data_IF_340040683551
#
_entry.id   IF_340040683551
#
_cell.length_a   1.000
_cell.length_b   1.000
_cell.length_c   1.000
_cell.angle_alpha   90.00
_cell.angle_beta   90.00
_cell.angle_gamma   90.00
#
_symmetry.space_group_name_H-M   'P 1'
#
loop_
_entity.id
_entity.type
_entity.pdbx_description
1 polymer ?
#
# COMPACT_ATOMS: atom_id res chain seq x y z
N UNK A 1 -16.97 -7.36 -27.63
CA UNK A 1 -15.63 -7.81 -27.08
C UNK A 1 -14.54 -7.35 -27.52
N UNK A 2 -13.77 -7.09 -26.66
CA UNK A 2 -12.22 -6.28 -27.16
C UNK A 2 -11.25 -6.80 -26.30
N UNK A 3 -10.24 -7.79 -27.27
CA UNK A 3 -9.16 -7.86 -26.11
C UNK A 3 -7.89 -7.05 -26.91
N UNK A 4 -7.57 -6.42 -25.43
CA UNK A 4 -6.02 -5.61 -25.89
C UNK A 4 -5.07 -6.46 -24.73
N UNK A 5 -3.70 -5.91 -24.98
CA UNK A 5 -2.56 -6.65 -24.07
C UNK A 5 -1.34 -5.70 -23.83
N UNK A 6 -0.33 -5.24 -23.34
CA UNK A 6 0.73 -4.53 -22.92
C UNK A 6 0.32 -3.44 -22.53
N UNK A 7 1.36 -2.39 -22.29
CA UNK A 7 1.17 -1.28 -21.76
C UNK A 7 -0.20 -0.16 -21.76
N UNK A 8 -0.94 -0.61 -23.15
CA UNK A 8 -2.49 -0.18 -23.83
C UNK A 8 -3.61 -0.54 -22.74
N UNK A 9 -3.44 -1.55 -21.75
CA UNK A 9 -4.17 -1.74 -20.71
C UNK A 9 -4.26 -0.67 -19.97
N UNK A 10 -3.43 -0.29 -19.34
CA UNK A 10 -3.44 1.31 -18.59
C UNK A 10 -4.14 2.22 -19.24
N UNK A 11 -4.50 2.55 -20.23
CA UNK A 11 -4.60 3.59 -21.27
C UNK A 11 -6.25 3.22 -21.25
N UNK A 12 -6.63 1.96 -21.16
CA UNK A 12 -8.25 1.58 -21.60
C UNK A 12 -8.90 1.86 -20.01
N UNK A 13 -8.01 1.52 -18.97
CA UNK A 13 -8.54 1.38 -17.85
C UNK A 13 -8.84 3.06 -17.08
N UNK A 14 -7.55 3.75 -17.55
CA UNK A 14 -7.65 5.57 -17.62
C UNK A 14 -9.26 5.26 -18.23
N UNK A 15 -9.28 5.44 -19.83
CA UNK A 15 -10.39 5.96 -20.35
C UNK A 15 -11.58 5.82 -19.90
N UNK A 16 -11.54 4.39 -18.87
CA UNK A 16 -13.06 3.87 -18.54
C UNK A 16 -13.17 4.79 -17.55
N UNK A 17 -12.90 4.98 -16.34
CA UNK A 17 -12.84 6.17 -15.28
C UNK A 17 -12.95 7.15 -15.91
N UNK A 18 -11.95 7.73 -16.74
CA UNK A 18 -12.32 9.23 -17.44
C UNK A 18 -13.71 9.68 -17.81
N UNK A 19 -14.30 8.42 -18.50
CA UNK A 19 -15.52 8.27 -19.03
C UNK A 19 -16.96 7.80 -18.40
N UNK A 20 -16.45 7.34 -17.03
CA UNK A 20 -17.58 7.26 -16.23
C UNK A 20 -18.55 8.51 -15.88
N UNK A 21 -19.99 8.45 -15.82
CA UNK A 21 -20.62 9.46 -15.93
C UNK A 21 -21.42 9.35 -14.28
N UNK A 22 -22.10 7.97 -14.26
CA UNK A 22 -23.12 7.73 -12.96
C UNK A 22 -22.61 6.89 -12.24
N UNK A 23 -21.87 5.73 -12.87
CA UNK A 23 -21.38 4.45 -11.36
C UNK A 23 -19.89 4.11 -11.56
N UNK A 24 -19.30 3.93 -10.97
CA UNK A 24 -17.55 3.43 -11.25
C UNK A 24 -16.87 2.43 -10.18
N UNK A 25 -17.61 1.37 -10.19
CA UNK A 25 -16.91 -0.22 -9.58
C UNK A 25 -15.73 -0.65 -9.76
N UNK A 26 -14.41 -0.30 -8.89
CA UNK A 26 -13.17 -0.57 -9.13
C UNK A 26 -12.57 -1.85 -8.23
N UNK A 27 -12.56 -2.73 -8.27
CA UNK A 27 -11.88 -3.83 -7.57
C UNK A 27 -10.87 -4.98 -8.29
N UNK A 28 -10.08 -4.20 -7.44
CA UNK A 28 -8.41 -4.71 -7.35
C UNK A 28 -7.98 -5.36 -6.07
N UNK A 29 -7.00 -6.49 -5.85
CA UNK A 29 -6.74 -6.65 -5.05
C UNK A 29 -5.47 -5.99 -4.21
N UNK A 30 -4.95 -5.28 -5.13
CA UNK A 30 -3.63 -4.32 -5.05
C UNK A 30 -4.10 -3.02 -5.31
N UNK A 31 -3.98 -2.22 -4.41
CA UNK A 31 -3.83 -0.34 -4.69
C UNK A 31 -3.47 0.08 -4.39
N UNK A 32 -2.42 0.89 -5.23
CA UNK A 32 -1.33 2.16 -4.83
C UNK A 32 -1.49 3.13 -6.19
N UNK A 33 -2.36 3.62 -6.04
CA UNK A 33 -2.60 4.48 -7.47
C UNK A 33 -1.37 5.54 -7.67
N UNK A 34 -0.88 6.02 -9.46
CA UNK A 34 0.25 6.84 -9.53
C UNK A 34 -0.67 7.92 -10.07
N UNK A 35 0.06 8.89 -10.45
CA UNK A 35 -0.73 10.19 -10.18
C UNK A 35 -1.34 10.29 -11.27
N UNK A 36 -1.57 10.14 -12.91
CA UNK A 36 -2.65 9.92 -13.65
C UNK A 36 -3.42 8.96 -13.06
N UNK A 37 -4.20 8.10 -12.34
CA UNK A 37 -5.03 6.91 -11.85
C UNK A 37 -5.34 7.74 -10.71
N UNK A 38 -4.86 8.56 -9.36
CA UNK A 38 -5.00 9.29 -8.64
C UNK A 38 -5.93 10.74 -8.97
N UNK A 39 -5.57 11.44 -10.51
CA UNK A 39 -6.57 12.11 -10.50
C UNK A 39 -7.52 11.15 -11.36
N UNK A 40 -7.62 11.08 -12.21
CA UNK A 40 -8.71 10.47 -12.33
C UNK A 40 -9.71 9.92 -11.84
N UNK A 41 -9.59 9.21 -10.38
CA UNK A 41 -10.46 9.13 -9.67
C UNK A 41 -11.06 9.97 -8.57
N UNK A 42 -10.44 10.62 -8.18
CA UNK A 42 -10.27 12.15 -7.66
C UNK A 42 -11.79 13.00 -8.65
N UNK A 43 -11.04 12.92 -10.04
CA UNK A 43 -12.10 13.32 -10.81
C UNK A 43 -13.54 13.11 -10.41
N UNK A 44 -13.58 12.07 -11.09
CA UNK A 44 -14.71 11.27 -10.79
C UNK A 44 -15.67 11.56 -9.96
N UNK A 45 -15.04 11.45 -8.44
CA UNK A 45 -15.82 10.93 -7.84
C UNK A 45 -16.24 13.20 -7.00
N UNK A 46 -15.46 14.01 -7.46
CA UNK A 46 -15.25 15.37 -6.93
C UNK A 46 -15.82 16.34 -7.85
N UNK A 47 -15.56 16.10 -8.99
CA UNK A 47 -16.11 17.00 -9.95
C UNK A 47 -17.51 16.55 -11.06
N UNK A 48 -17.21 15.21 -10.92
CA UNK A 48 -18.47 14.57 -12.28
C UNK A 48 -19.24 13.84 -11.23
N UNK A 49 -19.10 13.86 -9.77
CA UNK A 49 -20.22 13.48 -8.44
C UNK A 49 -20.72 12.15 -9.10
N UNK A 50 -19.21 11.06 -10.30
CA UNK A 50 -19.76 9.31 -10.07
C UNK A 50 -19.99 9.02 -8.88
N UNK A 51 -20.79 7.63 -8.67
CA UNK A 51 -20.84 7.23 -7.42
C UNK A 51 -19.95 5.86 -7.09
N UNK A 52 -18.74 6.52 -6.82
CA UNK A 52 -17.55 5.49 -7.09
C UNK A 52 -17.22 4.53 -5.79
N UNK A 53 -17.01 3.12 -6.17
CA UNK A 53 -16.48 2.34 -5.18
C UNK A 53 -15.73 1.27 -5.96
N UNK A 54 -14.34 1.18 -4.43
CA UNK A 54 -13.72 0.66 -4.35
C UNK A 54 -13.37 -0.84 -3.74
N UNK A 55 -13.52 -1.59 -4.15
CA UNK A 55 -13.38 -2.95 -3.62
C UNK A 55 -11.65 -3.48 -3.22
N UNK A 56 -11.17 -3.46 -2.14
CA UNK A 56 -9.96 -4.36 -2.24
C UNK A 56 -9.44 -5.26 -1.58
N UNK A 57 -8.61 -5.71 -1.27
CA UNK A 57 -7.88 -6.75 -0.64
C UNK A 57 -8.02 -6.46 0.50
N UNK A 58 -8.96 -7.60 1.66
CA UNK A 58 -9.04 -7.69 3.29
C UNK A 58 -7.92 -8.05 3.43
N UNK A 59 -7.71 -8.93 4.89
CA UNK A 59 -6.56 -9.68 6.08
C UNK A 59 -5.47 -9.03 6.26
N UNK A 60 -4.50 -9.47 5.74
CA UNK A 60 -3.18 -8.95 6.33
C UNK A 60 -2.81 -7.45 5.50
N UNK A 61 -2.92 -7.37 4.64
CA UNK A 61 -2.79 -6.38 3.69
C UNK A 61 -4.09 -5.07 3.73
N UNK A 62 -5.21 -5.28 4.50
CA UNK A 62 -6.04 -4.35 4.64
C UNK A 62 -5.71 -2.91 5.06
N UNK A 63 -4.89 -3.00 5.99
CA UNK A 63 -4.10 -1.69 6.46
C UNK A 63 -3.74 -0.52 5.29
N UNK A 64 -2.62 -1.59 4.78
CA UNK A 64 -1.65 -0.32 3.63
C UNK A 64 -2.98 -0.25 2.30
N UNK A 65 -3.89 -1.35 2.22
CA UNK A 65 -5.17 -0.73 0.85
C UNK A 65 -5.80 0.62 1.98
N UNK A 66 -5.98 0.63 3.05
CA UNK A 66 -7.62 1.91 3.77
C UNK A 66 -6.57 2.84 3.66
N UNK A 67 -4.88 2.76 4.04
CA UNK A 67 -4.19 3.73 4.10
C UNK A 67 -3.91 4.91 2.56
N UNK A 68 -3.60 4.11 1.34
CA UNK A 68 -3.68 4.26 0.32
C UNK A 68 -5.08 4.91 -0.34
N UNK A 69 -6.72 4.11 -0.21
CA UNK A 69 -7.84 4.30 -0.26
C UNK A 69 -8.07 5.78 0.38
N UNK A 70 -7.43 5.98 1.91
CA UNK A 70 -8.40 6.94 2.46
C UNK A 70 -8.26 8.56 1.49
N UNK A 71 -7.57 9.24 1.31
CA UNK A 71 -8.19 10.34 0.29
C UNK A 71 -8.64 10.72 -0.57
N UNK A 72 -9.20 8.96 -1.33
CA UNK A 72 -10.72 9.09 -2.26
C UNK A 72 -11.92 9.04 -1.15
N UNK A 73 -11.99 7.62 -0.02
CA UNK A 73 -12.35 8.01 1.15
C UNK A 73 -13.08 9.19 1.37
N UNK A 74 -12.13 10.06 1.67
CA UNK A 74 -12.50 11.43 2.04
C UNK A 74 -13.16 12.33 1.32
N UNK A 75 -12.99 12.14 -0.01
CA UNK A 75 -13.50 13.04 -1.23
C UNK A 75 -15.27 12.18 -1.74
N UNK A 76 -14.94 11.11 -1.05
CA UNK A 76 -16.55 10.56 -0.99
C UNK A 76 -16.67 9.19 -1.75
N UNK A 77 -15.64 8.55 -2.33
CA UNK A 77 -15.81 7.35 -2.55
C UNK A 77 -16.30 6.22 -1.49
N UNK A 78 -16.64 4.78 -1.80
CA UNK A 78 -16.82 4.10 -0.79
C UNK A 78 -15.82 2.79 -0.75
N UNK A 79 -15.21 2.62 -0.05
CA UNK A 79 -14.64 1.83 0.43
C UNK A 79 -14.37 0.46 1.13
N UNK A 80 -14.81 -1.07 0.06
CA UNK A 80 -15.04 -2.11 0.65
C UNK A 80 -13.73 -2.73 0.65
N UNK A 81 -13.76 -4.07 1.71
CA UNK A 81 -12.76 -5.09 1.45
C UNK A 81 -13.34 -6.12 2.02
N UNK A 82 -12.54 -7.18 0.87
CA UNK A 82 -12.64 -8.85 0.69
C UNK A 82 -11.45 -9.51 0.98
N UNK A 83 -11.50 -10.61 2.40
CA UNK A 83 -10.60 -11.66 2.29
C UNK A 83 -10.41 -12.53 0.98
N UNK A 84 -9.04 -12.83 1.13
CA UNK A 84 -8.75 -13.59 -0.14
C UNK A 84 -8.80 -12.76 -1.67
N UNK A 85 -9.35 -11.57 -1.86
CA UNK A 85 -10.21 -10.84 -3.05
C UNK A 85 -8.47 -10.90 -3.96
N UNK A 86 -8.66 -11.25 -5.33
CA UNK A 86 -8.11 -11.29 -6.26
C UNK A 86 -8.36 -11.13 -7.75
N UNK A 87 -9.61 -10.72 -7.84
CA UNK A 87 -10.23 -10.73 -9.37
C UNK A 87 -9.76 -9.41 -9.42
N UNK A 88 -9.37 -8.41 -10.66
CA UNK A 88 -9.18 -7.32 -11.00
C UNK A 88 -10.47 -7.17 -12.35
N UNK A 89 -10.91 -6.14 -12.04
CA UNK A 89 -12.22 -5.74 -12.63
C UNK A 89 -13.22 -4.28 -12.49
N UNK A 90 -12.62 -3.61 -13.47
CA UNK A 90 -13.19 -2.71 -13.63
C UNK A 90 -14.42 -1.96 -14.06
N UNK A 91 -15.09 -1.26 -13.72
CA UNK A 91 -16.76 -1.09 -14.48
C UNK A 91 -17.38 0.54 -14.39
N UNK A 92 -17.81 0.32 -15.41
CA UNK A 92 -18.57 2.10 -15.83
C UNK A 92 -20.01 1.37 -16.15
N UNK A 93 -21.26 1.79 -15.76
CA UNK A 93 -22.63 2.40 -16.45
C UNK A 93 -22.30 1.70 -17.71
N UNK A 94 -21.63 2.17 -18.71
CA UNK A 94 -21.23 1.40 -20.12
C UNK A 94 -20.68 0.27 -20.54
N UNK A 95 -19.74 0.28 -19.77
CA UNK A 95 -18.16 -0.75 -20.18
C UNK A 95 -17.84 -2.03 -18.69
N UNK A 96 -17.06 -2.34 -19.00
CA UNK A 96 -16.54 -3.55 -18.26
C UNK A 96 -15.44 -4.10 -18.24
N UNK A 97 -14.46 -3.75 -17.77
CA UNK A 97 -13.01 -4.37 -18.18
C UNK A 97 -12.50 -5.50 -17.14
N UNK A 98 -12.31 -6.61 -17.76
CA UNK A 98 -11.75 -7.87 -17.03
C UNK A 98 -10.32 -7.78 -17.66
N UNK A 99 -8.96 -7.98 -16.26
CA UNK A 99 -8.12 -7.81 -16.48
C UNK A 99 -7.06 -8.71 -15.42
N UNK A 100 -5.85 -8.33 -15.81
CA UNK A 100 -4.55 -8.95 -15.02
C UNK A 100 -3.82 -8.21 -14.18
N UNK A 101 -4.29 -6.30 -14.75
CA UNK A 101 -3.50 -5.65 -14.19
C UNK A 101 -4.01 -5.23 -12.65
N UNK A 102 -3.42 -4.98 -11.83
CA UNK A 102 -3.83 -4.09 -10.60
C UNK A 102 -4.05 -2.60 -10.89
N UNK A 103 -4.56 -2.23 -9.73
CA UNK A 103 -4.57 -0.60 -10.04
C UNK A 103 -2.79 -0.14 -8.80
N UNK A 104 -2.00 -0.66 -9.65
CA UNK A 104 -0.25 -0.88 -8.68
C UNK A 104 0.42 0.63 -10.01
N UNK A 105 1.07 1.16 -9.73
CA UNK A 105 1.99 2.06 -10.94
C UNK A 105 2.68 1.02 -11.61
N UNK A 106 3.38 -0.19 -11.18
CA UNK A 106 4.38 -1.51 -11.69
C UNK A 106 3.54 -1.90 -12.04
N UNK A 107 2.02 -2.26 -12.12
CA UNK A 107 0.97 -2.96 -13.63
C UNK A 107 1.46 -2.22 -14.91
N UNK A 108 0.99 -0.40 -14.61
CA UNK A 108 0.66 0.46 -15.35
C UNK A 108 1.68 0.59 -16.09
N UNK A 109 3.05 0.56 -15.77
CA UNK A 109 4.11 0.78 -16.16
C UNK A 109 5.00 0.16 -16.80
N UNK A 110 5.48 -1.05 -16.00
CA UNK A 110 6.43 -2.27 -16.07
C UNK A 110 6.21 -3.44 -16.14
N UNK A 111 4.55 -3.54 -16.43
CA UNK A 111 3.88 -4.87 -16.43
C UNK A 111 3.50 -5.31 -18.16
N UNK A 112 3.81 -6.22 -18.90
CA UNK A 112 2.64 -6.92 -19.30
C UNK A 112 1.30 -7.53 -18.96
N UNK A 113 0.57 -6.49 -19.61
CA UNK A 113 -0.94 -6.84 -19.14
C UNK A 113 -1.97 -7.36 -20.04
N UNK A 114 -3.24 -8.07 -20.24
CA UNK A 114 -3.91 -8.61 -20.44
C UNK A 114 -5.13 -7.84 -20.42
N UNK A 115 -6.18 -7.38 -20.82
CA UNK A 115 -7.58 -7.03 -20.72
C UNK A 115 -8.44 -7.32 -21.82
N UNK A 116 -9.99 -7.85 -21.20
CA UNK A 116 -10.82 -8.17 -22.38
C UNK A 116 -12.09 -6.61 -21.72
N UNK A 117 -12.53 -5.93 -22.77
CA UNK A 117 -13.45 -4.92 -22.61
C UNK A 117 -14.62 -5.75 -23.42
N UNK A 118 -15.64 -5.44 -22.19
CA UNK A 118 -16.98 -5.86 -22.39
C UNK A 118 -17.96 -4.65 -22.82
N UNK A 119 -18.83 -4.38 -23.74
CA UNK A 119 -19.61 -3.02 -23.73
C UNK A 119 -20.83 -3.10 -23.55
N UNK A 120 -21.64 -2.82 -22.56
CA UNK A 120 -22.79 -3.30 -22.38
C UNK A 120 -24.14 -3.37 -23.57
N UNK A 121 -23.49 -2.67 -24.39
CA UNK A 121 -24.55 -1.92 -25.96
C UNK A 121 -24.63 -3.40 -26.59
N UNK A 122 -23.23 -3.70 -26.69
CA UNK A 122 -22.80 -4.85 -27.71
C UNK A 122 -22.44 -6.33 -27.26
N UNK A 123 -23.03 -6.39 -25.83
CA UNK A 123 -22.45 -7.78 -24.91
C UNK A 123 -22.78 -7.47 -24.12
N UNK A 124 -24.15 -7.33 -23.68
CA UNK A 124 -25.53 -7.18 -23.13
C UNK A 124 -25.74 -8.29 -21.59
N UNK A 125 -25.22 -9.41 -22.13
CA UNK A 125 -25.15 -10.58 -21.41
C UNK A 125 -24.48 -10.78 -20.85
N UNK A 126 -23.05 -10.46 -21.56
CA UNK A 126 -21.83 -11.23 -20.63
C UNK A 126 -21.64 -9.77 -19.55
N UNK A 127 -22.15 -8.60 -19.79
CA UNK A 127 -22.04 -7.12 -18.87
C UNK A 127 -22.58 -7.42 -17.98
N UNK A 128 -23.90 -8.03 -17.78
CA UNK A 128 -24.73 -8.53 -16.83
C UNK A 128 -24.19 -9.51 -15.89
N UNK A 129 -23.92 -10.63 -16.45
CA UNK A 129 -23.07 -11.69 -16.02
C UNK A 129 -21.97 -11.21 -14.98
N UNK A 130 -21.02 -10.30 -15.70
CA UNK A 130 -19.84 -9.89 -14.72
C UNK A 130 -21.04 -8.81 -13.56
N UNK A 131 -21.25 -8.18 -13.70
CA UNK A 131 -22.25 -7.60 -12.97
C UNK A 131 -22.36 -8.40 -11.85
N UNK A 132 -23.11 -9.30 -12.01
CA UNK A 132 -23.73 -10.17 -11.13
C UNK A 132 -22.82 -10.48 -10.04
N UNK A 133 -21.48 -10.94 -10.44
CA UNK A 133 -20.22 -11.80 -10.07
C UNK A 133 -19.80 -10.66 -9.08
N UNK A 134 -19.76 -9.59 -9.80
CA UNK A 134 -19.14 -8.25 -8.85
C UNK A 134 -19.65 -7.69 -7.28
N UNK A 135 -21.11 -8.11 -7.86
CA UNK A 135 -22.41 -7.90 -6.67
C UNK A 135 -22.27 -9.08 -5.56
N UNK A 136 -21.81 -10.48 -6.04
CA UNK A 136 -22.15 -11.10 -4.95
C UNK A 136 -20.63 -11.38 -4.48
N UNK A 137 -19.40 -10.53 -4.55
CA UNK A 137 -18.46 -9.62 -3.85
C UNK A 137 -18.26 -8.37 -3.18
N UNK A 138 -19.18 -7.67 -3.26
CA UNK A 138 -19.88 -6.87 -2.56
C UNK A 138 -20.78 -6.80 -1.46
N UNK A 139 -21.47 -8.35 -1.93
CA UNK A 139 -22.23 -8.43 -0.87
C UNK A 139 -20.97 -9.44 0.64
N UNK A 140 -20.90 -10.40 -0.03
CA UNK A 140 -19.75 -10.88 0.64
C UNK A 140 -18.91 -10.07 1.52
N UNK A 141 -18.29 -9.13 1.13
CA UNK A 141 -17.06 -7.68 1.79
C UNK A 141 -18.20 -6.92 2.69
N UNK A 142 -19.31 -7.01 2.38
CA UNK A 142 -20.55 -6.27 3.70
C UNK A 142 -20.85 -7.27 4.41
N UNK A 143 -20.92 -8.59 4.81
CA UNK A 143 -20.90 -9.52 5.26
C UNK A 143 -19.50 -9.37 6.54
N UNK A 144 -18.39 -9.23 5.53
CA UNK A 144 -17.15 -9.29 6.74
C UNK A 144 -17.28 -8.36 6.94
N UNK A 145 -17.77 -7.36 6.70
CA UNK A 145 -17.37 -5.91 7.94
C UNK A 145 -18.34 -5.76 8.87
N UNK A 146 -20.21 -6.20 8.55
CA UNK A 146 -20.25 -6.60 9.29
C UNK A 146 -20.41 -7.11 10.83
N UNK A 147 -19.46 -8.80 10.26
CA UNK A 147 -19.58 -9.78 10.98
C UNK A 147 -17.95 -9.14 11.98
N UNK A 148 -17.44 -8.18 11.48
CA UNK A 148 -15.79 -7.70 12.17
C UNK A 148 -16.48 -6.71 13.45
N UNK A 149 -17.62 -5.54 12.95
CA UNK A 149 -18.10 -4.83 13.73
C UNK A 149 -18.92 -5.53 15.15
N UNK A 150 -19.71 -6.67 14.85
CA UNK A 150 -20.29 -7.48 15.20
C UNK A 150 -19.16 -7.90 16.45
N UNK A 151 -18.51 -8.70 16.29
CA UNK A 151 -17.16 -9.72 16.74
C UNK A 151 -16.69 -7.97 17.94
N UNK A 152 -15.47 -6.93 17.55
CA UNK A 152 -15.53 -6.13 18.07
C UNK A 152 -16.26 -5.49 19.45
N UNK A 153 -17.35 -5.66 18.98
CA UNK A 153 -19.14 -5.49 19.83
C UNK A 153 -18.82 -6.21 20.65
N UNK A 154 -18.78 -7.47 20.61
CA UNK A 154 -19.14 -8.28 21.32
C UNK A 154 -17.48 -8.67 22.49
N UNK A 155 -16.35 -8.60 21.72
CA UNK A 155 -15.29 -8.37 22.61
C UNK A 155 -15.16 -7.01 23.47
N UNK A 156 -15.57 -5.72 23.14
CA UNK A 156 -16.17 -4.81 24.29
C UNK A 156 -16.96 -5.27 25.50
N UNK A 157 -17.94 -5.77 24.89
CA UNK A 157 -18.80 -6.01 25.83
C UNK A 157 -18.55 -7.20 27.18
N UNK A 158 -17.64 -7.95 26.42
CA UNK A 158 -16.96 -9.33 27.09
C UNK A 158 -15.66 -8.50 28.05
N UNK A 159 -15.20 -8.14 28.00
CA UNK A 159 -14.40 -6.58 28.43
C UNK A 159 -14.80 -5.86 29.61
N UNK A 160 -16.14 -5.36 29.30
CA UNK A 160 -17.02 -4.78 30.44
C UNK A 160 -17.53 -6.01 31.78
N UNK A 161 -18.19 -6.80 31.11
CA UNK A 161 -18.86 -7.92 31.83
C UNK A 161 -17.35 -8.83 32.46
N UNK A 162 -16.81 -8.25 32.19
CA UNK A 162 -15.44 -9.47 33.41
C UNK A 162 -14.69 -8.34 33.60
N UNK A 163 -15.15 -7.28 34.16
CA UNK A 163 -14.25 -6.38 35.22
C UNK A 163 -13.20 -5.40 35.21
N UNK A 164 -12.87 -5.76 33.77
CA UNK A 164 -11.50 -4.91 33.06
C UNK A 164 -12.03 -3.89 32.44
N UNK A 165 -12.66 -2.93 33.07
CA UNK A 165 -12.81 -1.76 32.47
C UNK A 165 -11.71 -0.52 33.05
N UNK A 166 -10.63 -0.57 32.45
CA UNK A 166 -9.31 0.35 33.15
C UNK A 166 -9.27 1.15 31.37
N UNK A 167 -10.03 2.13 31.00
CA UNK A 167 -9.73 3.47 30.44
C UNK A 167 -8.66 3.41 29.22
N UNK A 168 -9.92 3.88 28.32
CA UNK A 168 -9.40 5.16 27.47
C UNK A 168 -10.24 5.14 26.81
N UNK A 169 -10.93 6.75 27.00
CA UNK A 169 -12.07 6.75 26.34
C UNK A 169 -10.91 8.06 25.31
N UNK A 170 -11.71 8.22 24.15
CA UNK A 170 -11.00 9.68 23.29
C UNK A 170 -11.46 10.89 23.93
N UNK A 171 -10.09 11.20 24.57
CA UNK A 171 -10.04 12.77 23.98
C UNK A 171 -10.34 13.79 23.56
N UNK A 172 -11.61 14.02 22.79
CA UNK A 172 -11.39 15.31 22.21
C UNK A 172 -10.65 16.47 22.80
N UNK A 173 -9.74 16.92 22.23
CA UNK A 173 -9.13 17.96 22.38
C UNK A 173 -9.44 19.46 21.90
N UNK A 174 -9.93 20.15 22.78
CA UNK A 174 -10.57 21.34 22.25
C UNK A 174 -8.82 22.06 22.13
N UNK A 175 -8.94 22.86 20.91
CA UNK A 175 -8.16 23.96 20.81
C UNK A 175 -8.25 25.36 21.65
N UNK A 176 -7.07 25.61 22.42
CA UNK A 176 -7.18 27.00 23.42
C UNK A 176 -5.59 27.69 22.85
N UNK A 177 -5.29 28.65 21.90
CA UNK A 177 -4.48 29.58 22.22
C UNK A 177 -3.94 29.92 22.96
N UNK A 178 -2.61 30.17 23.34
CA UNK A 178 -1.70 31.27 23.96
C UNK A 178 -0.97 31.51 24.10
N UNK A 179 0.03 31.69 23.48
CA UNK A 179 1.47 33.16 23.88
C UNK A 179 2.33 32.88 24.63
N UNK A 180 3.67 32.83 23.99
CA UNK A 180 5.08 33.34 24.39
C UNK A 180 5.26 33.54 25.84
N UNK A 181 6.56 33.26 26.64
CA UNK A 181 7.89 33.73 26.61
C UNK A 181 9.17 33.22 27.12
N UNK A 182 10.42 33.65 26.59
CA UNK A 182 11.61 33.06 27.00
C UNK A 182 11.67 33.46 28.12
N UNK A 183 12.63 32.60 28.94
CA UNK A 183 13.89 32.60 29.58
C UNK A 183 15.01 31.34 29.57
N UNK A 184 15.89 31.96 29.05
CA UNK A 184 17.44 31.63 29.38
C UNK A 184 17.83 31.04 30.77
N UNK A 185 18.20 29.97 31.03
CA UNK A 185 19.69 30.00 32.05
C UNK A 185 20.10 28.48 32.53
N UNK A 186 21.23 29.28 32.24
CA UNK A 186 22.67 28.39 32.92
C UNK A 186 22.16 27.45 33.91
N UNK A 187 23.07 26.34 34.28
CA UNK A 187 23.97 26.17 35.23
C UNK A 187 24.01 24.17 35.98
N UNK A 188 25.24 23.83 35.13
CA UNK A 188 26.38 23.22 35.53
C UNK A 188 26.19 22.04 36.97
N UNK A 189 27.05 20.64 36.90
CA UNK A 189 28.04 19.94 37.26
C UNK A 189 26.58 19.21 38.26
N UNK A 190 27.11 17.85 38.36
CA UNK A 190 28.09 17.12 38.34
C UNK A 190 27.90 15.58 39.30
N UNK A 191 28.56 14.85 38.95
CA UNK A 191 28.93 13.22 39.25
C UNK A 191 28.55 12.64 40.53
N UNK A 192 27.49 11.42 40.48
CA UNK A 192 28.26 10.24 40.95
C UNK A 192 27.72 8.72 40.16
N UNK A 193 28.67 8.46 40.85
CA UNK A 193 28.70 6.75 40.37
C UNK A 193 27.70 5.77 41.08
N UNK A 194 27.56 4.24 40.57
CA UNK A 194 27.35 3.34 41.43
C UNK A 194 25.96 3.05 41.07
N UNK A 195 25.21 1.50 40.60
CA UNK A 195 25.91 0.07 40.69
C UNK A 195 25.01 -0.12 39.31
N UNK A 196 25.71 -1.64 39.13
CA UNK A 196 25.46 -2.98 38.39
C UNK A 196 24.07 -3.54 38.37
N UNK A 197 23.32 -3.72 37.57
CA UNK A 197 22.48 -5.27 37.75
C UNK A 197 22.06 -5.68 36.12
N UNK A 198 22.71 -6.84 35.88
CA UNK A 198 23.05 -7.10 34.28
C UNK A 198 22.13 -7.84 34.31
N UNK A 199 21.39 -7.31 33.08
CA UNK A 199 20.25 -7.77 32.47
C UNK A 199 21.04 -8.43 30.71
N UNK A 200 20.76 -9.65 30.75
CA UNK A 200 21.14 -10.06 29.23
C UNK A 200 20.73 -9.62 28.42
N UNK A 201 20.80 -8.96 27.59
CA UNK A 201 20.67 -8.03 26.13
C UNK A 201 20.69 -9.21 24.77
N UNK A 202 19.96 -10.20 24.06
CA UNK A 202 20.02 -10.46 23.43
C UNK A 202 20.45 -9.55 22.12
N UNK A 203 22.19 -9.84 21.57
CA UNK A 203 22.93 -9.36 21.26
C UNK A 203 22.09 -9.49 19.70
N UNK A 204 22.09 -8.10 19.03
CA UNK A 204 21.48 -7.28 17.96
C UNK A 204 22.96 -7.27 17.18
N UNK A 205 23.11 -8.49 16.16
CA UNK A 205 24.22 -8.24 15.38
C UNK A 205 24.04 -7.37 14.46
N UNK A 206 25.61 -7.50 14.21
CA UNK A 206 26.06 -5.99 13.70
C UNK A 206 25.31 -5.39 12.46
N UNK A 207 24.74 -4.16 12.26
CA UNK A 207 23.66 -3.06 11.54
C UNK A 207 24.81 -2.68 10.49
N UNK A 208 26.31 -3.30 10.20
CA UNK A 208 27.35 -2.74 9.04
C UNK A 208 26.97 -3.87 8.03
N UNK A 209 26.86 -3.38 6.33
CA UNK A 209 26.40 -3.72 5.73
C UNK A 209 27.45 -2.66 4.50
N UNK A 210 27.52 -3.34 3.01
CA UNK A 210 28.29 -2.59 2.06
C UNK A 210 27.59 -1.99 0.71
N UNK A 211 27.71 -0.83 0.52
CA UNK A 211 27.12 -0.35 -0.70
C UNK A 211 27.32 -1.47 -2.09
N UNK A 212 26.36 -1.98 -2.46
CA UNK A 212 26.46 -2.76 -3.73
C UNK A 212 27.23 -2.26 -4.72
N UNK A 213 27.69 -0.91 -5.72
CA UNK A 213 27.88 -0.62 -5.98
C UNK A 213 29.59 0.15 -6.15
N UNK A 214 29.57 0.68 -4.63
CA UNK A 214 30.97 1.23 -4.53
C UNK A 214 32.01 0.67 -3.31
N UNK A 215 30.85 -0.46 -3.00
CA UNK A 215 31.59 -0.62 -1.64
C UNK A 215 31.68 -0.23 -0.10
N UNK A 216 31.63 1.12 -0.36
CA UNK A 216 31.33 2.15 0.85
C UNK A 216 30.63 1.24 2.20
N UNK A 217 31.10 1.30 3.34
CA UNK A 217 30.29 1.08 4.16
C UNK A 217 29.26 1.49 4.74
N UNK A 218 28.08 0.97 4.81
CA UNK A 218 27.21 1.52 5.09
C UNK A 218 26.07 1.07 6.65
N UNK A 219 24.42 1.27 6.89
CA UNK A 219 24.05 0.77 7.64
C UNK A 219 23.27 -0.79 6.42
N UNK A 220 23.25 -2.06 7.12
CA UNK A 220 22.92 -3.22 6.29
C UNK A 220 21.25 -2.56 6.44
N UNK A 221 20.51 -1.95 5.01
CA UNK A 221 19.07 -2.17 4.70
C UNK A 221 18.97 -3.10 3.44
N UNK A 222 18.01 -4.18 3.25
CA UNK A 222 17.76 -4.29 2.09
C UNK A 222 17.13 -3.47 0.99
N UNK A 223 16.08 -2.65 1.82
CA UNK A 223 15.27 -1.40 0.82
C UNK A 223 16.24 -0.50 0.55
N UNK A 224 17.62 -0.52 0.78
CA UNK A 224 18.44 0.93 0.97
C UNK A 224 19.69 0.22 0.83
N UNK A 225 20.12 -0.67 -0.49
CA UNK A 225 21.04 -1.22 -0.34
C UNK A 225 22.60 -0.23 -0.92
N UNK A 226 22.28 1.02 -1.70
CA UNK A 226 23.00 2.02 -1.97
C UNK A 226 23.71 3.15 -0.83
N UNK A 227 24.60 3.53 -1.16
CA UNK A 227 24.94 4.46 -0.09
C UNK A 227 24.43 5.79 -0.80
N UNK A 228 24.31 6.95 -0.14
CA UNK A 228 23.58 8.14 -0.68
C UNK A 228 24.56 8.99 -2.02
N UNK A 229 25.45 8.80 -2.42
CA UNK A 229 26.26 9.22 -3.38
C UNK A 229 25.69 8.07 -4.47
N UNK A 230 25.80 7.09 -4.31
CA UNK A 230 25.76 6.03 -5.38
C UNK A 230 23.98 5.70 -5.65
N UNK A 231 22.97 6.18 -4.69
CA UNK A 231 21.61 6.34 -4.55
C UNK A 231 21.34 7.68 -5.48
N UNK A 232 21.82 8.57 -5.50
CA UNK A 232 21.65 10.01 -6.40
C UNK A 232 21.82 9.66 -7.69
N UNK A 233 22.66 8.57 -7.89
CA UNK A 233 23.19 8.04 -9.54
C UNK A 233 21.84 7.30 -9.96
N UNK A 234 21.63 6.30 -9.59
CA UNK A 234 20.84 4.99 -9.30
C UNK A 234 19.13 5.86 -9.86
N UNK A 235 18.97 6.68 -9.03
CA UNK A 235 17.74 7.03 -8.83
C UNK A 235 17.03 7.68 -9.71
N UNK A 236 17.97 8.26 -10.72
CA UNK A 236 17.79 8.76 -12.43
C UNK A 236 16.90 7.71 -13.23
N UNK A 237 17.69 6.51 -13.17
CA UNK A 237 17.47 5.50 -14.15
C UNK A 237 16.24 4.66 -13.21
N UNK A 238 16.00 4.22 -11.43
CA UNK A 238 15.54 3.27 -10.93
C UNK A 238 15.73 1.96 -11.89
N UNK A 239 16.51 1.24 -12.40
CA UNK A 239 16.34 0.10 -12.89
C UNK A 239 16.89 -0.68 -11.46
N UNK A 240 15.85 -1.55 -11.02
CA UNK A 240 16.24 -2.49 -9.83
C UNK A 240 16.89 -3.80 -10.32
N UNK A 241 17.41 -4.21 -11.28
CA UNK A 241 18.05 -5.50 -11.95
C UNK A 241 19.46 -5.09 -12.68
N UNK A 242 19.36 -3.61 -12.33
CA UNK A 242 21.11 -3.48 -12.83
C UNK A 242 22.59 -4.43 -12.33
N UNK A 243 23.15 -4.73 -12.84
CA UNK A 243 23.92 -5.63 -12.45
C UNK A 243 24.78 -4.57 -11.77
N UNK A 244 25.08 -4.95 -10.33
CA UNK A 244 25.83 -4.11 -8.93
C UNK A 244 27.29 -5.16 -8.70
N UNK A 245 28.20 -4.50 -7.82
CA UNK A 245 29.64 -5.05 -8.22
C UNK A 245 29.73 -5.70 -6.69
N UNK A 246 28.87 -5.47 -5.59
CA UNK A 246 29.31 -6.16 -4.51
C UNK A 246 28.17 -6.80 -3.75
N UNK A 247 28.01 -7.39 -2.63
CA UNK A 247 27.49 -8.05 -1.90
C UNK A 247 27.09 -6.98 -0.40
N UNK A 248 25.88 -6.51 -0.26
CA UNK A 248 25.19 -5.95 0.90
C UNK A 248 25.71 -6.33 2.32
N UNK A 249 25.64 -8.09 2.39
CA UNK A 249 25.77 -8.41 3.79
C UNK A 249 27.43 -8.63 3.81
N UNK A 250 28.16 -9.05 2.75
CA UNK A 250 29.62 -9.55 3.26
C UNK A 250 30.72 -8.57 2.58
N UNK A 251 30.06 -7.66 1.52
CA UNK A 251 31.15 -6.57 1.06
C UNK A 251 31.89 -7.11 -0.07
N UNK A 252 31.89 -8.69 -0.98
CA UNK A 252 32.83 -9.46 -1.19
C UNK A 252 31.46 -9.21 -2.83
N UNK A 253 32.80 -9.07 -3.70
CA UNK A 253 32.60 -9.45 -4.83
C UNK A 253 31.44 -10.07 -5.61
N UNK A 254 30.66 -10.00 -6.33
CA UNK A 254 29.18 -10.36 -6.48
C UNK A 254 28.43 -9.55 -7.48
N UNK A 255 27.73 -10.65 -8.66
CA UNK A 255 26.81 -9.85 -9.43
C UNK A 255 25.56 -10.09 -8.11
N UNK A 256 25.11 -8.67 -7.86
CA UNK A 256 23.82 -8.18 -7.02
C UNK A 256 23.67 -7.36 -7.78
N UNK A 257 21.89 -6.99 -7.57
CA UNK A 257 20.70 -5.92 -8.04
C UNK A 257 20.55 -5.16 -6.91
N UNK A 258 19.50 -4.10 -7.43
CA UNK A 258 18.55 -3.59 -6.11
C UNK A 258 17.83 -4.48 -5.72
N UNK A 259 17.20 -5.52 -6.41
CA UNK A 259 16.33 -6.64 -5.61
C UNK A 259 16.81 -7.54 -5.45
N UNK A 260 18.21 -8.04 -5.62
CA UNK A 260 18.55 -8.93 -5.09
C UNK A 260 20.29 -9.06 -4.34
N UNK A 261 20.51 -7.84 -3.42
CA UNK A 261 21.72 -7.08 -3.00
C UNK A 261 22.65 -8.09 -1.89
N UNK A 262 21.94 -9.33 -2.05
CA UNK A 262 23.28 -10.30 -1.41
C UNK A 262 23.64 -10.98 -1.69
N UNK A 263 24.38 -12.08 -1.52
CA UNK A 263 25.17 -13.26 -2.29
C UNK A 263 24.27 -14.44 -1.21
N UNK A 264 23.74 -15.92 -1.35
CA UNK A 264 23.28 -16.84 -1.15
C UNK A 264 23.45 -16.95 0.18
N UNK A 265 24.75 -16.88 0.45
CA UNK A 265 25.27 -17.17 2.05
C UNK A 265 24.65 -15.90 2.75
N UNK A 266 25.13 -15.00 2.76
CA UNK A 266 24.18 -13.65 3.58
C UNK A 266 23.07 -13.53 3.54
N UNK A 267 22.24 -14.01 2.31
CA UNK A 267 20.91 -13.77 2.03
C UNK A 267 20.33 -14.71 3.11
N UNK A 268 20.58 -16.52 3.53
CA UNK A 268 20.33 -17.05 4.26
C UNK A 268 20.48 -16.74 5.87
N UNK A 269 21.45 -16.00 6.00
CA UNK A 269 22.07 -15.38 7.38
C UNK A 269 21.18 -14.33 8.03
N UNK A 270 20.64 -13.50 6.83
CA UNK A 270 20.39 -11.90 7.35
C UNK A 270 19.11 -11.82 6.96
N UNK A 271 17.79 -12.53 5.87
CA UNK A 271 17.11 -12.30 5.24
C UNK A 271 16.11 -13.39 6.01
#
# INVERSE_FOLDING_TARGET
MDVTAGPVVSVDVLNLIDNSKEHLLLISPYFRPWGRLEQSIHNAVTVRGVNTTLLLRGGRDREKQEKAAKPFKKAGANIGFLKRLHAKVYLSETEAIVTSMNLLESSALDSWEIAMRVSKHRDSKLYGEIIQKCESMLHQASQETARHQAQAMRETLTAFASGNALATAPQTKKAASKSKTKRNKNRKSSSSKKSRRSKKKKSKSSSKGTCIRCSTSIKRDIERPLCHSCWKVWSKFKNKDYEEKYCLGCGKKHKSSFNKPMCYSCYKKYA
#
